data_IF_816832426419
#
_entry.id   IF_816832426419
#
_cell.length_a   1.000
_cell.length_b   1.000
_cell.length_c   1.000
_cell.angle_alpha   90.00
_cell.angle_beta   90.00
_cell.angle_gamma   90.00
#
_symmetry.space_group_name_H-M   'P 1'
#
loop_
_entity.id
_entity.type
_entity.pdbx_description
1 polymer ?
#
# COMPACT_ATOMS: atom_id res chain seq x y z
N UNK A 1 2.89 11.79 -15.77
CA UNK A 1 3.22 10.30 -15.75
C UNK A 1 2.29 9.58 -15.31
N UNK A 2 1.62 8.72 -15.61
CA UNK A 2 -0.14 8.01 -14.97
C UNK A 2 0.58 7.95 -12.98
N UNK A 3 -0.94 8.04 -12.58
CA UNK A 3 -0.72 8.26 -10.87
C UNK A 3 -0.39 6.77 -10.60
N UNK A 4 -0.89 5.47 -11.62
CA UNK A 4 -0.48 3.91 -10.43
C UNK A 4 1.19 3.55 -10.82
N UNK A 5 1.35 4.36 -11.47
CA UNK A 5 3.07 4.07 -12.28
C UNK A 5 3.66 5.06 -10.64
N UNK A 6 3.46 5.50 -10.41
CA UNK A 6 4.25 6.58 -9.39
C UNK A 6 3.55 6.39 -7.62
N UNK A 7 2.82 5.41 -7.49
CA UNK A 7 2.18 4.84 -6.42
C UNK A 7 2.84 3.36 -6.56
N UNK A 8 3.10 2.67 -7.44
CA UNK A 8 4.39 1.82 -7.54
C UNK A 8 5.74 1.87 -6.90
N UNK A 9 5.81 3.25 -7.69
CA UNK A 9 7.87 3.73 -7.38
C UNK A 9 7.53 4.18 -5.71
N UNK A 10 6.54 4.76 -5.48
CA UNK A 10 6.60 4.72 -4.05
C UNK A 10 6.60 3.35 -3.29
N UNK A 11 5.82 2.71 -3.76
CA UNK A 11 6.58 1.43 -3.05
C UNK A 11 7.26 0.97 -2.81
N UNK A 12 8.47 0.90 -4.11
CA UNK A 12 9.68 0.37 -3.95
C UNK A 12 10.64 0.91 -3.40
N UNK A 13 10.41 2.59 -3.31
CA UNK A 13 10.77 3.29 -2.24
C UNK A 13 10.80 2.82 -1.04
N UNK A 14 9.52 2.39 -0.37
CA UNK A 14 9.24 2.60 0.92
C UNK A 14 9.80 0.86 1.37
N UNK A 15 9.56 -0.30 0.94
CA UNK A 15 9.61 -1.54 0.34
C UNK A 15 11.20 -2.12 0.66
N UNK A 16 11.80 -1.36 -0.58
CA UNK A 16 13.36 -1.84 -1.40
C UNK A 16 14.34 -0.72 -0.63
N UNK A 17 13.59 0.03 0.08
CA UNK A 17 14.51 1.48 0.26
C UNK A 17 15.41 2.01 -0.87
N UNK A 18 14.97 2.10 -1.90
CA UNK A 18 15.35 2.70 -3.22
C UNK A 18 15.79 3.98 -3.50
N UNK A 19 17.10 4.58 -3.49
CA UNK A 19 17.18 5.58 -3.64
C UNK A 19 16.80 6.39 -4.40
N UNK A 20 15.57 8.27 -3.93
CA UNK A 20 15.09 9.00 -5.11
C UNK A 20 15.70 9.16 -5.35
N UNK A 21 17.09 9.30 -6.01
CA UNK A 21 18.03 9.45 -7.35
C UNK A 21 17.51 8.28 -7.99
N UNK A 22 17.77 6.69 -7.97
CA UNK A 22 17.86 5.71 -8.31
C UNK A 22 16.69 5.88 -9.67
N UNK A 23 15.14 5.83 -8.44
CA UNK A 23 13.74 6.16 -9.30
C UNK A 23 13.59 7.47 -10.21
N UNK A 24 14.42 8.29 -9.96
CA UNK A 24 14.48 9.89 -11.02
C UNK A 24 15.22 9.21 -12.25
N UNK A 25 16.21 8.77 -11.88
CA UNK A 25 17.08 8.04 -12.97
C UNK A 25 16.43 7.23 -13.89
N UNK A 26 15.97 6.18 -13.54
CA UNK A 26 14.98 5.11 -14.06
C UNK A 26 14.08 5.01 -14.45
N UNK A 27 12.94 6.46 -14.02
CA UNK A 27 11.76 6.56 -14.33
C UNK A 27 11.20 7.68 -14.67
N UNK A 28 12.22 8.58 -14.49
CA UNK A 28 12.07 9.93 -14.94
C UNK A 28 10.78 10.95 -13.94
N UNK A 29 10.89 10.52 -12.69
CA UNK A 29 10.53 11.06 -11.59
C UNK A 29 11.35 11.80 -10.59
N UNK A 30 10.29 13.53 -10.30
CA UNK A 30 10.86 14.70 -9.66
C UNK A 30 11.58 13.88 -8.25
N UNK A 31 11.97 13.67 -7.17
CA UNK A 31 11.95 13.87 -5.79
C UNK A 31 10.75 15.01 -5.20
N UNK A 32 10.21 15.91 -6.10
CA UNK A 32 9.12 16.69 -5.35
C UNK A 32 7.78 15.84 -5.98
N UNK A 33 7.38 14.89 -6.81
CA UNK A 33 6.32 14.02 -7.28
C UNK A 33 6.32 12.97 -6.48
N UNK A 34 7.58 11.76 -5.87
CA UNK A 34 7.65 11.35 -5.04
C UNK A 34 7.24 11.74 -3.41
N UNK A 35 7.72 13.12 -2.64
CA UNK A 35 7.53 13.86 -1.72
C UNK A 35 5.73 13.61 -1.64
N UNK A 36 5.16 14.46 -3.08
CA UNK A 36 3.99 15.02 -2.73
C UNK A 36 2.63 13.78 -2.44
N UNK A 37 3.28 12.10 -3.17
CA UNK A 37 2.66 11.25 -3.21
C UNK A 37 2.62 10.61 -1.94
N UNK A 38 4.24 10.80 -1.23
CA UNK A 38 4.35 10.20 0.29
C UNK A 38 3.30 11.27 1.21
N UNK A 39 3.32 11.95 1.16
CA UNK A 39 2.55 13.33 1.92
C UNK A 39 0.74 12.69 1.84
N UNK A 40 0.25 12.22 0.30
CA UNK A 40 -1.03 12.06 0.41
C UNK A 40 -1.13 10.90 1.09
N UNK A 41 -0.26 9.32 1.04
CA UNK A 41 -0.05 8.51 1.69
C UNK A 41 0.00 8.14 2.82
N UNK A 42 0.38 9.23 3.82
CA UNK A 42 0.11 9.83 5.21
C UNK A 42 -1.04 10.44 5.61
N UNK A 43 -1.26 11.44 4.71
CA UNK A 43 -2.75 11.67 5.15
C UNK A 43 -3.81 10.63 5.04
N UNK A 44 -3.86 9.55 3.90
CA UNK A 44 -4.45 8.57 3.82
C UNK A 44 -4.45 7.60 4.77
N UNK A 45 -3.74 7.60 5.81
CA UNK A 45 -3.49 6.90 6.59
C UNK A 45 -2.57 5.59 6.54
N UNK A 46 -1.74 5.54 5.14
CA UNK A 46 -2.09 3.91 4.48
C UNK A 46 -0.44 4.05 4.75
N UNK A 47 0.79 5.09 5.24
CA UNK A 47 1.75 5.03 5.96
C UNK A 47 2.45 5.55 6.83
N UNK A 48 2.83 5.39 7.69
CA UNK A 48 3.40 6.70 8.38
C UNK A 48 5.12 6.75 8.33
N UNK A 49 5.54 7.87 9.00
CA UNK A 49 7.00 8.04 8.43
C UNK A 49 7.87 8.05 10.27
N UNK A 50 8.82 7.55 10.94
CA UNK A 50 9.51 7.37 11.87
C UNK A 50 10.78 7.49 11.49
N UNK A 51 11.42 8.38 12.30
CA UNK A 51 12.84 8.98 12.55
C UNK A 51 13.62 8.49 10.61
N UNK A 52 12.96 9.30 10.03
CA UNK A 52 12.91 9.10 8.48
C UNK A 52 12.68 8.13 7.43
N UNK A 53 12.36 7.36 8.05
CA UNK A 53 11.58 5.96 7.41
C UNK A 53 10.14 6.09 7.31
N UNK A 54 10.12 5.32 5.87
CA UNK A 54 8.86 5.62 5.55
C UNK A 54 8.02 3.86 6.38
N UNK A 55 6.54 4.03 6.81
CA UNK A 55 6.47 2.28 6.82
C UNK A 55 5.06 2.22 6.56
N UNK A 56 4.63 0.84 6.00
CA UNK A 56 2.84 0.65 5.60
C UNK A 56 2.26 0.31 6.95
N UNK A 57 1.40 0.87 7.14
CA UNK A 57 -0.19 0.80 8.38
C UNK A 57 -0.49 -0.71 7.58
N UNK A 58 -0.63 -1.46 8.29
CA UNK A 58 -1.19 -3.25 7.78
C UNK A 58 -2.44 -2.50 8.29
N UNK A 59 -3.58 -2.89 7.22
CA UNK A 59 -4.69 -2.82 7.33
C UNK A 59 -5.09 -3.72 8.36
N UNK A 60 -5.32 -3.27 9.73
CA UNK A 60 -6.23 -4.40 10.87
C UNK A 60 -6.73 -6.08 9.77
N UNK A 61 -6.32 -6.79 9.99
CA UNK A 61 -6.81 -8.02 9.65
C UNK A 61 -8.50 -8.36 9.62
N UNK A 62 -9.39 -7.71 10.38
CA UNK A 62 -10.04 -7.40 10.81
C UNK A 62 -11.36 -7.27 9.54
N UNK A 63 -11.56 -6.95 8.10
CA UNK A 63 -12.54 -6.95 6.88
C UNK A 63 -11.58 -7.85 5.92
N UNK A 64 -10.97 -9.15 6.13
CA UNK A 64 -11.01 -10.17 5.56
C UNK A 64 -12.24 -11.29 5.66
N UNK A 65 -12.55 -11.18 7.03
CA UNK A 65 -13.50 -12.09 7.77
C UNK A 65 -15.03 -11.72 7.12
N UNK A 66 -15.46 -11.51 5.76
CA UNK A 66 -16.99 -11.70 5.78
C UNK A 66 -16.96 -12.74 4.08
N UNK A 67 -16.05 -12.80 3.80
CA UNK A 67 -16.80 -13.67 2.46
C UNK A 67 -15.90 -14.92 2.88
N UNK A 68 -16.59 -15.90 3.40
CA UNK A 68 -16.36 -17.34 3.03
C UNK A 68 -16.86 -18.41 4.50
N UNK A 69 -18.08 -18.11 5.17
CA UNK A 69 -18.94 -19.13 5.71
C UNK A 69 -19.73 -18.69 6.02
N UNK A 70 -20.94 -18.75 4.89
CA UNK A 70 -22.31 -18.96 4.73
C UNK A 70 -22.54 -20.18 3.54
N UNK A 71 -22.16 -21.40 3.84
CA UNK A 71 -22.31 -22.65 3.10
C UNK A 71 -21.96 -23.87 4.27
N UNK A 72 -22.98 -23.58 5.49
CA UNK A 72 -23.11 -24.89 6.05
C UNK A 72 -24.55 -24.55 6.79
N UNK A 73 -25.37 -24.30 5.98
CA UNK A 73 -26.85 -24.26 6.59
C UNK A 73 -27.69 -25.33 5.66
N UNK A 74 -27.65 -25.72 4.76
CA UNK A 74 -28.53 -26.64 4.50
C UNK A 74 -27.54 -28.00 3.75
N UNK A 75 -27.30 -28.97 4.66
CA UNK A 75 -27.32 -30.25 4.85
C UNK A 75 -27.33 -31.31 6.18
N UNK A 76 -28.17 -30.97 6.99
CA UNK A 76 -28.78 -31.73 8.02
C UNK A 76 -30.20 -31.86 8.18
N UNK A 77 -30.85 -32.41 7.06
CA UNK A 77 -32.36 -33.17 7.81
C UNK A 77 -32.67 -34.10 6.41
N UNK A 78 -32.31 -34.93 7.20
CA UNK A 78 -32.55 -36.70 6.81
C UNK A 78 -31.46 -37.15 6.86
N UNK A 79 -31.36 -37.95 8.27
CA UNK A 79 -32.03 -39.34 8.27
C UNK A 79 -32.47 -39.85 10.10
#
# INVERSE_FOLDING_TARGET
MKDSLLMSLCVLYIQNGWDPHVLSNKYGVTESQIGKYLSFLIEKKIIFKISGTFIYILPEEGSYHTIGENRNSILKKEK
#
